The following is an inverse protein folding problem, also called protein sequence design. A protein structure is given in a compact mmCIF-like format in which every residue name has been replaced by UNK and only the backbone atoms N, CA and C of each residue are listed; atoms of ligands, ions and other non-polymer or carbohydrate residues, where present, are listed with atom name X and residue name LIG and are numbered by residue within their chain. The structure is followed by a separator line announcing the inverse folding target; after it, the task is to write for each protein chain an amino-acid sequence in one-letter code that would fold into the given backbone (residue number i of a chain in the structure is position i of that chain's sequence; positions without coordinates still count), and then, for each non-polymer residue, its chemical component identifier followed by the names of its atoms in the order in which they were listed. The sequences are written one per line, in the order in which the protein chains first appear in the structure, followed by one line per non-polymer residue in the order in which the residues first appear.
data_IF_976063203891
#
_entry.id   IF_976063203891
#
_cell.length_a   1.000
_cell.length_b   1.000
_cell.length_c   1.000
_cell.angle_alpha   90.00
_cell.angle_beta   90.00
_cell.angle_gamma   90.00
#
_symmetry.space_group_name_H-M   'P 1'
#
loop_
_entity.id
_entity.type
_entity.pdbx_description
1 polymer ?
#
# COMPACT_ATOMS: atom_id res chain seq x y z
N UNK A 1 4.16 27.46 -11.70
CA UNK A 1 4.97 26.02 -11.43
C UNK A 1 4.86 24.85 -11.14
N UNK A 2 4.94 23.49 -11.51
CA UNK A 2 4.59 22.62 -10.78
C UNK A 2 4.40 21.55 -12.44
N UNK A 3 5.01 21.38 -12.94
CA UNK A 3 4.56 19.95 -14.28
C UNK A 3 5.48 19.12 -13.51
N UNK A 4 5.28 17.64 -13.40
CA UNK A 4 6.14 16.33 -13.26
C UNK A 4 6.41 16.22 -12.29
N UNK A 5 5.25 15.55 -11.66
CA UNK A 5 5.79 14.06 -10.84
C UNK A 5 5.50 12.85 -10.69
N UNK A 6 4.12 12.94 -11.39
CA UNK A 6 3.60 11.18 -11.29
C UNK A 6 3.74 9.93 -11.53
N UNK A 7 5.55 9.94 -11.57
CA UNK A 7 6.44 8.38 -11.65
C UNK A 7 7.13 8.01 -10.66
N UNK A 8 7.79 9.09 -9.97
CA UNK A 8 8.19 8.62 -8.34
C UNK A 8 7.26 8.29 -7.18
N UNK A 9 6.02 8.05 -7.46
CA UNK A 9 4.94 7.78 -6.62
C UNK A 9 4.52 6.37 -6.19
N UNK A 10 4.40 6.22 -7.84
CA UNK A 10 3.71 4.67 -8.23
C UNK A 10 4.79 3.63 -7.75
N UNK A 11 6.25 3.67 -8.20
CA UNK A 11 7.55 2.70 -7.81
C UNK A 11 7.50 2.68 -6.31
N UNK A 12 7.64 3.35 -5.13
CA UNK A 12 7.65 3.58 -3.87
C UNK A 12 6.04 2.71 -3.55
N UNK A 13 5.08 2.98 -4.22
CA UNK A 13 3.94 2.86 -3.78
C UNK A 13 3.72 1.11 -3.77
N UNK A 14 4.19 0.70 -4.78
CA UNK A 14 4.14 -0.91 -4.78
C UNK A 14 4.98 -1.08 -4.05
N UNK A 15 6.05 -0.58 -3.68
CA UNK A 15 7.57 -1.03 -3.12
C UNK A 15 6.97 -1.11 -1.18
N UNK A 16 6.22 -0.13 -0.95
CA UNK A 16 5.40 -0.38 0.14
C UNK A 16 4.68 -1.40 0.46
N UNK A 17 3.35 -1.69 -0.24
CA UNK A 17 2.81 -3.24 -0.27
C UNK A 17 4.01 -3.98 -0.54
N UNK A 18 4.48 -4.56 -1.21
CA UNK A 18 5.21 -5.82 -1.61
C UNK A 18 6.37 -5.84 -0.14
N UNK A 19 7.01 -4.62 0.65
CA UNK A 19 7.70 -5.80 1.58
C UNK A 19 6.51 -5.20 2.83
N UNK A 20 5.51 -5.65 3.35
CA UNK A 20 5.10 -5.69 3.72
C UNK A 20 3.85 -7.05 3.64
N UNK A 21 3.75 -7.38 2.17
CA UNK A 21 3.02 -8.50 1.47
C UNK A 21 4.10 -9.52 0.82
N UNK A 22 5.43 -9.46 0.93
CA UNK A 22 6.23 -10.43 0.27
C UNK A 22 5.35 -11.59 -0.56
N UNK A 23 5.01 -12.21 0.10
CA UNK A 23 4.29 -13.63 -0.43
C UNK A 23 3.23 -12.90 -1.61
N UNK A 24 2.71 -12.00 -1.52
CA UNK A 24 1.47 -11.42 -2.29
C UNK A 24 2.19 -10.70 -3.38
N UNK A 25 3.26 -10.26 -4.05
CA UNK A 25 4.02 -9.67 -5.22
C UNK A 25 3.19 -9.28 -6.33
N UNK A 26 3.27 -10.48 -6.82
CA UNK A 26 2.26 -10.88 -8.25
C UNK A 26 0.94 -10.07 -8.45
N UNK A 27 0.51 -10.37 -6.96
CA UNK A 27 -1.14 -9.47 -7.21
C UNK A 27 -1.06 -8.57 -6.51
N UNK A 28 -0.14 -7.54 -5.56
CA UNK A 28 0.27 -6.61 -5.54
C UNK A 28 0.05 -5.40 -6.95
N UNK A 29 1.36 -6.46 -7.83
CA UNK A 29 1.63 -5.72 -9.02
C UNK A 29 0.35 -5.95 -10.24
N UNK A 30 -0.22 -6.64 -10.05
CA UNK A 30 -1.43 -6.51 -10.95
C UNK A 30 -2.94 -5.92 -10.16
N UNK A 31 -2.93 -6.01 -8.96
CA UNK A 31 -3.87 -5.15 -8.84
C UNK A 31 -3.30 -3.40 -8.52
N UNK A 32 -2.08 -3.11 -9.13
CA UNK A 32 -1.27 -1.62 -9.22
C UNK A 32 -2.23 -1.41 -10.53
N UNK A 33 -1.87 -2.13 -11.51
CA UNK A 33 -2.03 -2.11 -13.05
C UNK A 33 -3.54 -1.66 -12.82
N UNK A 34 -4.58 -2.77 -12.94
CA UNK A 34 -5.86 -2.90 -12.49
C UNK A 34 -6.92 -2.04 -11.82
N UNK A 35 -6.29 -1.42 -10.75
CA UNK A 35 -7.44 -1.05 -9.21
C UNK A 35 -6.48 0.48 -9.34
N UNK A 36 -7.32 1.18 -9.59
CA UNK A 36 -7.12 2.59 -9.54
C UNK A 36 -6.72 2.85 -7.80
N UNK A 37 -7.97 2.76 -7.22
CA UNK A 37 -7.95 3.18 -5.77
C UNK A 37 -7.35 2.17 -4.78
N UNK A 38 -6.83 1.15 -5.19
CA UNK A 38 -5.78 0.03 -4.78
C UNK A 38 -4.20 1.00 -5.27
N UNK A 39 -4.18 1.45 -6.36
CA UNK A 39 -3.17 2.29 -6.73
C UNK A 39 -2.95 3.69 -5.51
N UNK A 40 -3.77 4.51 -5.01
CA UNK A 40 -3.95 5.90 -4.54
C UNK A 40 -3.64 4.90 -3.46
N UNK A 41 -4.31 3.85 -2.63
CA UNK A 41 -4.14 3.51 -1.01
C UNK A 41 -2.62 3.41 -0.42
N UNK A 42 -1.81 2.49 -1.84
CA UNK A 42 -0.72 1.91 -1.59
C UNK A 42 0.37 3.66 -1.72
N UNK A 43 -0.14 4.37 -2.77
CA UNK A 43 0.53 5.53 -2.50
C UNK A 43 0.49 6.49 -0.84
N UNK A 44 -0.83 6.32 -0.33
CA UNK A 44 -0.57 7.11 0.84
C UNK A 44 0.38 6.37 1.76
N UNK A 45 0.09 5.10 1.55
CA UNK A 45 0.60 4.13 2.70
C UNK A 45 2.72 4.56 2.24
N UNK A 46 3.19 4.58 1.38
CA UNK A 46 4.20 5.36 0.72
C UNK A 46 4.58 6.49 1.38
N UNK A 47 3.65 7.61 1.27
CA UNK A 47 3.53 8.95 1.98
C UNK A 47 3.63 8.71 3.08
N UNK A 48 3.04 7.92 4.04
CA UNK A 48 2.84 8.31 5.05
C UNK A 48 4.05 7.43 6.29
N UNK A 49 4.57 6.32 5.25
CA UNK A 49 5.76 6.01 5.57
C UNK A 49 6.94 6.96 5.46
N UNK A 50 7.01 7.55 4.25
CA UNK A 50 7.94 8.66 4.19
C UNK A 50 7.85 9.81 4.77
N UNK A 51 6.81 9.92 5.43
CA UNK A 51 6.71 10.85 7.07
C UNK A 51 6.98 10.21 8.18
N UNK A 52 7.31 9.75 8.30
CA UNK A 52 7.52 8.65 9.79
C UNK A 52 8.47 8.44 9.47
N UNK A 53 9.45 8.41 8.44
CA UNK A 53 11.06 8.33 8.33
C UNK A 53 11.56 9.46 8.60
N UNK A 54 11.00 10.71 8.32
CA UNK A 54 11.13 12.37 8.69
C UNK A 54 10.41 12.95 9.82
N UNK A 55 10.01 11.86 10.70
CA UNK A 55 9.45 12.52 11.68
C UNK A 55 10.29 13.41 12.61
N UNK A 56 11.96 13.33 13.05
CA UNK A 56 12.65 13.40 13.53
C UNK A 56 13.06 14.80 13.14
N UNK A 57 12.65 15.67 11.36
CA UNK A 57 13.05 16.63 11.20
C UNK A 57 11.85 17.50 11.53
N UNK A 58 10.55 16.98 12.18
CA UNK A 58 9.30 17.95 12.76
C UNK A 58 10.01 18.20 13.89
N UNK A 59 9.74 19.72 14.72
CA UNK A 59 9.83 20.15 15.91
C UNK A 59 10.07 19.05 16.95
N UNK A 60 10.76 19.18 17.91
CA UNK A 60 10.47 18.31 19.01
C UNK A 60 9.09 18.18 19.31
N UNK A 61 8.53 19.11 19.74
CA UNK A 61 7.16 18.92 20.57
C UNK A 61 5.79 18.81 19.82
N UNK A 62 6.15 18.08 18.85
CA UNK A 62 4.76 17.83 18.21
C UNK A 62 5.72 16.22 17.52
N UNK A 63 6.98 16.05 17.30
CA UNK A 63 7.39 15.18 16.85
C UNK A 63 6.86 13.40 17.67
N UNK A 64 6.38 13.18 18.82
CA UNK A 64 5.70 11.96 19.11
C UNK A 64 4.36 12.11 18.66
N UNK A 65 3.43 13.39 19.01
CA UNK A 65 2.32 13.40 18.07
C UNK A 65 2.14 13.22 16.89
N UNK A 66 2.83 13.67 15.71
CA UNK A 66 3.43 13.24 14.46
C UNK A 66 3.88 11.64 14.29
N UNK A 67 4.83 11.41 15.14
CA UNK A 67 5.04 9.66 15.34
C UNK A 67 3.16 8.90 15.53
N UNK A 68 2.89 9.26 16.54
CA UNK A 68 1.66 8.36 16.64
C UNK A 68 0.51 8.56 15.49
N UNK A 69 0.39 9.57 15.38
CA UNK A 69 -0.32 9.97 14.19
C UNK A 69 -0.21 9.33 12.87
N UNK A 70 0.89 9.05 12.33
CA UNK A 70 1.38 8.48 11.07
C UNK A 70 1.75 7.10 10.94
N UNK A 71 2.20 6.73 12.32
CA UNK A 71 1.95 5.52 12.50
C UNK A 71 0.64 4.81 12.54
N UNK A 72 -0.63 5.40 13.21
CA UNK A 72 -1.88 4.63 13.25
C UNK A 72 -2.39 4.87 11.86
N UNK A 73 -1.69 5.57 10.90
CA UNK A 73 -2.57 6.47 9.46
C UNK A 73 -1.46 4.81 8.36
N UNK A 74 -0.31 4.45 9.12
CA UNK A 74 0.32 3.65 8.04
C UNK A 74 -0.19 1.90 8.50
N UNK A 75 -0.74 1.91 10.21
CA UNK A 75 -1.32 0.59 10.65
C UNK A 75 -2.55 0.36 9.94
N UNK A 76 -3.61 1.69 9.44
CA UNK A 76 -4.66 1.28 8.89
C UNK A 76 -4.39 0.71 7.48
N UNK A 77 -3.59 1.57 6.77
CA UNK A 77 -3.23 1.58 5.43
C UNK A 77 -3.29 -0.24 5.31
N UNK A 78 -2.12 -0.51 5.93
CA UNK A 78 -1.71 -2.16 6.10
C UNK A 78 -2.69 -2.91 6.26
N UNK A 79 -3.50 -2.31 7.19
CA UNK A 79 -5.05 -3.43 7.29
C UNK A 79 -5.81 -3.27 5.93
N UNK A 80 -5.61 -1.88 5.51
CA UNK A 80 -6.63 -2.34 4.16
C UNK A 80 -5.91 -3.01 2.90
N UNK A 81 -5.03 -2.53 2.58
CA UNK A 81 -3.55 -3.22 1.75
C UNK A 81 -4.00 -4.65 1.81
N UNK A 82 -4.00 -5.29 2.70
CA UNK A 82 -4.06 -6.24 3.39
C UNK A 82 -5.51 -7.12 3.09
N UNK A 83 -6.68 -6.55 3.11
CA UNK A 83 -7.59 -6.96 3.06
C UNK A 83 -8.21 -7.05 1.63
N UNK A 84 -7.85 -5.65 1.06
CA UNK A 84 -7.49 -6.44 -0.33
C UNK A 84 -6.91 -7.22 -1.44
N UNK A 85 -5.95 -7.38 -1.05
CA UNK A 85 -4.41 -8.43 -1.34
C UNK A 85 -5.49 -9.77 -1.19
N UNK A 86 -5.84 -9.88 0.02
CA UNK A 86 -6.11 -11.13 0.25
C UNK A 86 -7.51 -11.93 -0.03
N UNK A 87 -8.41 -10.96 -0.39
CA UNK A 87 -9.62 -11.09 -0.89
C UNK A 87 -9.52 -11.13 -2.65
N UNK A 88 -8.43 -10.50 -2.84
CA UNK A 88 -8.37 -10.50 -4.81
C UNK A 88 -7.51 -11.92 -5.14
N UNK A 89 -6.53 -12.44 -3.76
CA UNK A 89 -6.38 -13.78 -3.76
C UNK A 89 -7.55 -15.08 -3.85
N UNK A 90 -8.15 -14.39 -2.72
CA UNK A 90 -9.42 -15.75 -2.78
C UNK A 90 -10.25 -15.69 -4.02
N UNK A 91 -10.60 -14.73 -4.27
CA UNK A 91 -11.09 -14.82 -5.40
C UNK A 91 -10.56 -14.92 -6.77
N UNK A 92 -9.11 -15.17 -7.44
CA UNK A 92 -8.25 -15.59 -7.95
C UNK A 92 -8.52 -17.01 -7.81
N UNK A 93 -8.06 -17.66 -6.09
CA UNK A 93 -8.37 -18.95 -6.08
C UNK A 93 -9.90 -20.01 -6.82
N UNK A 94 -10.71 -18.89 -6.16
CA UNK A 94 -12.46 -19.25 -6.87
C UNK A 94 -12.76 -19.70 -8.01
N UNK A 95 -11.79 -18.28 -8.53
CA UNK A 95 -12.55 -18.39 -10.16
C UNK A 95 -11.62 -19.53 -10.90
N UNK A 96 -10.42 -20.00 -9.69
CA UNK A 96 -9.72 -21.12 -10.07
C UNK A 96 -10.29 -22.63 -9.96
N UNK A 97 -11.50 -22.75 -10.12
CA UNK A 97 -12.32 -23.94 -9.85
C UNK A 97 -12.21 -24.47 -11.13
N UNK A 98 -11.31 -25.99 -11.06
CA UNK A 98 -10.74 -26.98 -11.58
C UNK A 98 -12.14 -27.73 -12.23
N UNK A 99 -12.67 -27.95 -10.97
CA UNK A 99 -13.78 -28.66 -10.55
C UNK A 99 -15.61 -29.09 -11.27
N UNK A 100 -15.39 -28.06 -12.18
CA UNK A 100 -16.94 -27.65 -13.13
C UNK A 100 -16.74 -28.41 -14.10
N UNK A 101 -16.22 -29.84 -14.31
CA UNK A 101 -16.84 -31.38 -15.29
C UNK A 101 -16.46 -32.16 -14.25
N UNK A 102 -17.77 -32.51 -13.98
CA UNK A 102 -18.23 -34.25 -13.72
C UNK A 102 -19.23 -34.36 -13.69
#
# INVERSE_FOLDING_TARGET
MATQNGQPRKHSAASAAVRRFPRFELTIHRLMDRNESFREMCEELAEAELALSRVDLVAPELREARRIEWQELVDRLIGEVGAVVLESEAARRAGFNPGSRR
#
